data_IF_830158607058
#
_entry.id   IF_830158607058
#
_cell.length_a   1.000
_cell.length_b   1.000
_cell.length_c   1.000
_cell.angle_alpha   90.00
_cell.angle_beta   90.00
_cell.angle_gamma   90.00
#
_symmetry.space_group_name_H-M   'P 1'
#
loop_
_entity.id
_entity.type
_entity.pdbx_description
1 polymer ?
#
# COMPACT_ATOMS: atom_id res chain seq x y z
N UNK A 1 -37.76 -19.96 -7.08
CA UNK A 1 -36.17 -20.36 -7.47
C UNK A 1 -36.00 -21.88 -7.89
N UNK A 2 -35.12 -22.25 -9.08
CA UNK A 2 -35.46 -23.55 -9.37
C UNK A 2 -34.01 -24.17 -9.11
N UNK A 3 -33.74 -25.68 -9.08
CA UNK A 3 -32.38 -25.93 -8.62
C UNK A 3 -31.66 -26.05 -10.41
N UNK A 4 -30.64 -25.71 -10.07
CA UNK A 4 -29.83 -25.64 -11.61
C UNK A 4 -29.14 -26.66 -11.76
N UNK A 5 -29.62 -28.20 -10.59
CA UNK A 5 -28.98 -29.19 -11.47
C UNK A 5 -29.72 -30.34 -12.04
N UNK A 6 -30.63 -30.36 -11.09
CA UNK A 6 -32.52 -31.46 -11.24
C UNK A 6 -33.78 -30.33 -11.58
N UNK A 7 -33.57 -28.99 -11.39
CA UNK A 7 -35.03 -28.39 -11.91
C UNK A 7 -35.78 -28.06 -11.02
N UNK A 8 -36.11 -28.68 -10.10
CA UNK A 8 -36.83 -28.76 -8.94
C UNK A 8 -37.17 -27.13 -7.90
N UNK A 9 -38.18 -26.99 -7.99
CA UNK A 9 -38.42 -25.67 -7.59
C UNK A 9 -38.23 -25.62 -5.88
N UNK A 10 -36.86 -24.83 -5.74
CA UNK A 10 -36.31 -24.45 -3.77
C UNK A 10 -37.62 -23.39 -3.03
N UNK A 11 -37.27 -23.99 -1.78
CA UNK A 11 -37.99 -23.00 -1.17
C UNK A 11 -37.26 -21.81 -0.72
N UNK A 12 -37.37 -20.58 -0.99
CA UNK A 12 -36.66 -18.89 -0.99
C UNK A 12 -36.19 -19.51 0.58
N UNK A 13 -35.25 -19.38 0.71
CA UNK A 13 -33.97 -19.55 1.69
C UNK A 13 -33.38 -20.35 1.90
N UNK A 14 -33.74 -21.88 1.41
CA UNK A 14 -32.97 -23.56 1.15
C UNK A 14 -30.89 -23.22 1.10
N UNK A 15 -30.72 -23.64 1.33
CA UNK A 15 -29.19 -23.61 0.85
C UNK A 15 -28.92 -24.73 0.61
N UNK A 16 -29.75 -26.13 0.28
CA UNK A 16 -29.64 -27.25 -0.32
C UNK A 16 -30.93 -27.87 -1.04
N UNK A 17 -30.62 -28.57 -2.28
CA UNK A 17 -31.65 -28.55 -2.57
C UNK A 17 -32.21 -30.06 -1.95
N UNK A 18 -33.02 -30.17 -1.70
CA UNK A 18 -33.74 -31.30 -0.76
C UNK A 18 -33.89 -32.59 -1.59
N UNK A 19 -34.24 -32.64 -2.75
CA UNK A 19 -34.16 -33.79 -3.83
C UNK A 19 -32.66 -33.84 -4.72
N UNK A 20 -31.69 -33.62 -4.62
CA UNK A 20 -30.44 -33.47 -4.92
C UNK A 20 -29.07 -33.62 -3.97
N UNK A 21 -29.75 -32.60 -3.71
CA UNK A 21 -28.37 -32.14 -2.46
C UNK A 21 -27.34 -31.02 -2.72
N UNK A 22 -27.41 -30.60 -4.09
CA UNK A 22 -27.02 -29.95 -4.62
C UNK A 22 -27.25 -28.66 -3.77
N UNK A 23 -25.83 -27.78 -3.03
CA UNK A 23 -25.69 -26.77 -2.45
C UNK A 23 -26.00 -25.60 -3.55
N UNK A 24 -27.86 -24.59 -3.53
CA UNK A 24 -27.92 -24.07 -4.22
C UNK A 24 -28.07 -22.64 -3.27
N UNK A 25 -27.69 -21.82 -4.06
CA UNK A 25 -27.88 -20.34 -3.50
C UNK A 25 -28.06 -19.81 -2.21
N UNK A 26 -26.82 -20.08 -1.18
CA UNK A 26 -26.19 -18.87 -1.44
C UNK A 26 -25.33 -18.66 -1.95
N UNK A 27 -26.24 -17.40 -3.05
CA UNK A 27 -25.64 -16.13 -3.49
C UNK A 27 -24.75 -15.92 -2.02
N UNK A 28 -23.54 -16.59 -2.59
CA UNK A 28 -22.67 -15.52 -1.33
C UNK A 28 -22.70 -14.34 -2.21
N UNK A 29 -23.52 -13.36 -1.58
CA UNK A 29 -23.12 -11.95 -1.88
C UNK A 29 -21.19 -12.52 -1.37
N UNK A 30 -20.51 -12.82 -2.20
CA UNK A 30 -19.24 -11.89 -1.58
C UNK A 30 -19.27 -10.97 -1.93
N UNK A 31 -18.58 -11.11 -0.22
CA UNK A 31 -18.67 -9.78 0.23
C UNK A 31 -17.35 -8.40 -0.75
N UNK A 32 -18.57 -8.56 -1.75
CA UNK A 32 -18.07 -7.88 -3.27
C UNK A 32 -17.53 -6.42 -2.48
N UNK A 33 -17.90 -5.96 -1.40
CA UNK A 33 -17.89 -4.69 -0.30
C UNK A 33 -16.62 -4.93 -0.10
N UNK A 34 -15.49 -6.07 0.31
CA UNK A 34 -14.42 -5.86 0.93
C UNK A 34 -13.26 -6.38 0.05
N UNK A 35 -13.24 -6.46 -1.18
CA UNK A 35 -12.07 -6.60 -1.95
C UNK A 35 -12.19 -5.08 -2.95
N UNK A 36 -11.19 -4.15 -2.38
CA UNK A 36 -10.34 -3.49 -3.59
C UNK A 36 -10.48 -3.45 -4.84
N UNK A 37 -10.77 -2.95 -5.60
CA UNK A 37 -10.41 -3.23 -7.46
C UNK A 37 -8.80 -2.52 -7.82
N UNK A 38 -8.36 -2.16 -6.46
CA UNK A 38 -6.99 -2.30 -7.12
C UNK A 38 -6.25 -3.01 -6.75
N UNK A 39 -4.65 -3.20 -7.92
CA UNK A 39 -3.66 -4.12 -7.75
C UNK A 39 -3.26 -4.04 -6.96
N UNK A 40 -2.33 -5.77 -6.34
CA UNK A 40 -1.52 -5.61 -5.51
C UNK A 40 -0.28 -5.60 -5.79
N UNK A 41 -0.31 -5.90 -7.07
CA UNK A 41 1.22 -5.88 -7.87
C UNK A 41 1.36 -4.36 -8.31
N UNK A 42 0.23 -3.54 -8.58
CA UNK A 42 0.53 -2.22 -8.96
C UNK A 42 1.06 -1.47 -7.33
N UNK A 43 0.57 -1.92 -6.52
CA UNK A 43 0.82 -1.01 -4.94
C UNK A 43 2.08 -1.81 -4.30
N UNK A 44 3.10 -2.99 -4.55
CA UNK A 44 3.87 -3.62 -4.39
C UNK A 44 4.88 -2.57 -4.99
N UNK A 45 4.79 -3.05 -6.70
CA UNK A 45 5.66 -2.12 -7.54
C UNK A 45 6.19 -0.43 -6.91
N UNK A 46 4.67 -0.12 -6.85
CA UNK A 46 4.97 1.45 -6.60
C UNK A 46 5.68 1.74 -5.06
N UNK A 47 5.13 0.81 -4.17
CA UNK A 47 6.17 0.81 -2.67
C UNK A 47 7.46 0.29 -3.15
N UNK A 48 8.11 -0.47 -3.79
CA UNK A 48 9.29 -0.51 -4.30
C UNK A 48 10.45 0.73 -4.62
N UNK A 49 9.59 1.00 -6.00
CA UNK A 49 10.15 2.10 -6.94
C UNK A 49 9.93 3.49 -6.40
N UNK A 50 8.88 3.52 -6.08
CA UNK A 50 8.79 5.06 -4.77
C UNK A 50 7.97 5.04 -4.29
N UNK A 51 8.42 3.76 -3.05
CA UNK A 51 8.26 3.98 -2.11
C UNK A 51 8.60 5.61 -1.07
N UNK A 52 9.68 5.91 -1.54
CA UNK A 52 10.40 7.03 -0.87
C UNK A 52 9.48 8.49 -0.84
N UNK A 53 8.87 8.59 -1.65
CA UNK A 53 7.67 9.76 -2.35
C UNK A 53 6.37 9.15 -1.74
N UNK A 54 5.90 8.13 -1.28
CA UNK A 54 4.58 7.90 -0.86
C UNK A 54 3.98 7.44 -2.04
N UNK A 55 3.95 7.07 -3.23
CA UNK A 55 3.34 6.99 -4.69
C UNK A 55 2.12 5.66 -4.14
N UNK A 56 2.70 4.96 -3.73
CA UNK A 56 1.55 3.93 -3.61
C UNK A 56 0.69 3.73 -2.79
N UNK A 57 0.90 4.89 -1.60
CA UNK A 57 -0.56 5.20 -0.77
C UNK A 57 -1.09 6.54 -1.37
N UNK A 58 -1.01 7.07 -1.96
CA UNK A 58 -1.34 8.14 -3.41
C UNK A 58 -2.90 7.20 -4.09
N UNK A 59 -1.87 5.48 -5.15
CA UNK A 59 -2.54 4.63 -5.53
C UNK A 59 -3.52 4.38 -4.76
N UNK A 60 -3.83 4.28 -2.94
CA UNK A 60 -4.43 3.30 -2.52
C UNK A 60 -5.32 4.51 -1.76
N UNK A 61 -5.68 5.82 -2.28
CA UNK A 61 -6.34 6.90 -1.37
C UNK A 61 -5.57 7.73 -0.33
N UNK A 62 -5.06 6.92 0.12
CA UNK A 62 -4.51 7.30 1.73
C UNK A 62 -3.46 8.54 1.66
N UNK A 63 -4.30 9.45 0.93
CA UNK A 63 -3.65 10.62 0.62
C UNK A 63 -3.47 11.82 2.22
N UNK A 64 -3.71 11.32 2.94
CA UNK A 64 -2.97 12.27 4.30
C UNK A 64 -1.67 11.55 4.76
N UNK A 65 -1.15 10.33 4.79
CA UNK A 65 -0.03 9.77 5.15
C UNK A 65 0.44 9.81 3.63
N UNK A 66 0.29 9.99 2.51
CA UNK A 66 0.91 10.10 1.62
C UNK A 66 1.57 11.45 1.06
N UNK A 67 0.55 12.18 1.87
CA UNK A 67 1.90 13.76 1.97
C UNK A 67 2.76 14.06 3.02
N UNK A 68 2.40 13.60 3.80
CA UNK A 68 3.33 13.22 5.09
C UNK A 68 4.78 12.53 4.33
N UNK A 69 4.49 11.08 3.43
CA UNK A 69 5.99 10.92 3.59
C UNK A 69 6.08 11.16 2.43
N UNK A 70 5.53 11.73 1.93
CA UNK A 70 6.42 12.77 0.29
C UNK A 70 7.11 13.85 0.93
N UNK A 71 6.32 14.61 1.74
CA UNK A 71 7.26 15.95 2.26
C UNK A 71 8.27 15.08 3.19
N UNK A 72 8.55 14.34 4.00
CA UNK A 72 9.67 13.67 4.79
C UNK A 72 10.14 13.08 3.49
N UNK A 73 10.42 12.55 2.29
CA UNK A 73 10.87 12.34 1.22
C UNK A 73 11.97 13.55 0.48
N UNK A 74 10.63 14.65 0.08
CA UNK A 74 11.84 15.48 -0.32
C UNK A 74 12.08 16.35 0.57
N UNK A 75 12.26 16.20 1.99
CA UNK A 75 13.06 17.41 2.64
C UNK A 75 14.19 16.41 3.05
N UNK A 76 14.55 15.43 3.19
CA UNK A 76 15.48 14.63 3.34
C UNK A 76 16.35 14.94 1.85
N UNK A 77 15.83 14.54 0.82
CA UNK A 77 16.60 14.99 -0.77
C UNK A 77 16.93 16.23 -0.60
N UNK A 78 16.39 17.09 -0.35
CA UNK A 78 16.45 18.51 -0.05
C UNK A 78 17.72 19.05 0.76
N UNK A 79 17.79 18.28 1.97
CA UNK A 79 18.92 18.37 2.96
C UNK A 79 20.08 17.41 2.91
N UNK A 80 20.01 16.18 1.80
CA UNK A 80 20.78 15.60 1.47
C UNK A 80 21.90 16.43 -0.11
N UNK A 81 20.90 16.23 -1.14
CA UNK A 81 21.91 17.35 -2.17
C UNK A 81 22.40 18.92 -1.68
N UNK A 82 21.67 19.62 -0.55
CA UNK A 82 22.03 20.94 0.60
C UNK A 82 23.31 20.64 0.85
N UNK A 83 23.54 19.33 1.71
CA UNK A 83 24.78 19.07 2.32
C UNK A 83 26.05 18.69 0.91
N UNK A 84 25.15 17.63 0.14
CA UNK A 84 26.17 17.29 -0.76
C UNK A 84 26.87 18.73 -1.97
N UNK A 85 26.27 19.71 -2.34
CA UNK A 85 26.80 20.59 -2.45
C UNK A 85 27.47 21.47 -1.85
N UNK A 86 27.41 21.84 -0.21
CA UNK A 86 28.47 22.08 0.34
C UNK A 86 29.54 21.85 0.68
N UNK A 87 29.75 20.19 0.87
CA UNK A 87 30.83 19.43 0.80
C UNK A 87 31.54 19.37 -1.32
N UNK A 88 30.86 19.78 -2.36
CA UNK A 88 31.55 19.84 -3.30
C UNK A 88 32.13 21.48 -3.62
N UNK A 89 32.08 22.64 -2.68
CA UNK A 89 32.77 23.93 -2.10
C UNK A 89 33.49 23.85 -1.76
N UNK A 90 33.60 23.28 -0.38
CA UNK A 90 34.29 23.27 0.56
C UNK A 90 35.46 21.71 0.67
N UNK A 91 36.72 22.29 1.40
CA UNK A 91 37.52 21.33 1.84
C UNK A 91 37.05 20.34 2.75
N UNK A 92 37.29 19.36 2.11
CA UNK A 92 36.59 18.15 3.20
C UNK A 92 36.70 18.30 4.81
N UNK A 93 38.07 18.71 4.86
CA UNK A 93 38.49 18.78 6.72
C UNK A 93 37.97 20.35 7.39
N UNK A 94 37.55 21.41 6.40
CA UNK A 94 36.46 22.14 7.15
C UNK A 94 35.28 22.04 6.61
N UNK A 95 34.44 21.16 6.28
CA UNK A 95 32.86 21.00 6.46
C UNK A 95 32.58 21.62 7.69
N UNK A 96 31.22 22.75 7.88
CA UNK A 96 30.91 23.04 8.94
C UNK A 96 30.24 22.11 9.65
N UNK A 97 30.01 22.46 11.20
CA UNK A 97 29.38 21.78 11.73
C UNK A 97 27.86 21.51 10.83
N UNK A 98 27.12 22.73 10.83
CA UNK A 98 25.76 22.05 9.95
C UNK A 98 25.86 21.64 8.84
N UNK A 99 26.41 21.41 8.62
CA UNK A 99 26.66 20.40 7.08
C UNK A 99 26.18 18.74 7.83
N UNK A 100 27.45 18.57 8.48
CA UNK A 100 27.44 17.16 9.53
C UNK A 100 25.59 17.24 10.08
N UNK A 101 25.05 18.22 10.58
CA UNK A 101 23.60 18.04 11.23
C UNK A 101 22.69 18.16 10.00
N UNK A 102 22.74 18.51 9.10
CA UNK A 102 21.99 18.18 7.94
C UNK A 102 22.14 16.85 7.30
N UNK A 103 23.24 16.30 7.39
CA UNK A 103 23.71 15.21 6.52
C UNK A 103 23.20 14.46 7.27
N UNK A 104 23.68 14.22 8.67
CA UNK A 104 22.85 13.00 9.64
C UNK A 104 21.41 13.37 9.64
N UNK A 105 21.08 14.64 9.69
CA UNK A 105 19.22 14.59 9.66
C UNK A 105 18.97 13.96 8.46
N UNK A 106 19.23 14.10 7.82
CA UNK A 106 18.67 13.35 5.80
C UNK A 106 19.01 11.94 5.91
N UNK A 107 20.05 11.23 6.68
CA UNK A 107 20.37 10.00 6.56
C UNK A 107 19.08 9.06 7.40
N UNK A 108 18.87 9.33 8.92
CA UNK A 108 18.03 9.33 10.04
C UNK A 108 16.26 9.38 9.07
N UNK A 109 15.57 10.21 8.22
CA UNK A 109 14.68 10.86 7.42
C UNK A 109 14.49 9.74 6.63
N UNK A 110 16.13 9.45 5.95
CA UNK A 110 15.67 8.77 4.26
C UNK A 110 15.45 6.92 5.38
N UNK A 111 16.08 6.97 6.21
CA UNK A 111 16.29 5.25 6.88
C UNK A 111 14.53 5.18 7.60
N UNK A 112 13.84 6.37 8.33
CA UNK A 112 12.32 6.31 8.83
C UNK A 112 11.09 6.09 7.44
N UNK A 113 11.59 6.57 6.37
CA UNK A 113 10.88 6.86 5.41
C UNK A 113 10.88 5.72 4.89
N UNK A 114 12.18 4.75 4.48
CA UNK A 114 12.50 3.37 4.38
C UNK A 114 11.72 2.46 4.82
N UNK A 115 11.97 2.64 5.93
CA UNK A 115 11.37 1.48 6.94
C UNK A 115 9.82 1.34 6.83
N UNK A 116 9.27 2.38 6.79
CA UNK A 116 7.87 3.00 6.57
C UNK A 116 7.65 2.08 5.00
N UNK A 117 8.05 2.85 4.21
CA UNK A 117 8.07 1.85 2.95
C UNK A 117 7.87 0.19 2.59
N UNK A 118 9.30 -0.49 3.41
CA UNK A 118 9.44 -1.17 3.63
C UNK A 118 8.43 -2.59 4.28
N UNK A 119 8.17 -1.52 5.52
CA UNK A 119 6.56 -2.65 6.38
C UNK A 119 5.44 -2.80 5.15
N UNK A 120 4.87 -1.20 4.38
CA UNK A 120 3.67 -1.27 3.62
C UNK A 120 3.93 -2.06 2.46
N UNK A 121 4.98 -2.46 1.89
CA UNK A 121 5.63 -3.44 0.66
C UNK A 121 5.64 -4.70 1.15
N UNK A 122 5.70 -5.26 2.13
CA UNK A 122 5.66 -6.18 3.12
C UNK A 122 3.84 -6.76 3.16
N UNK A 123 3.44 -5.80 3.73
CA UNK A 123 1.34 -5.82 4.09
C UNK A 123 0.80 -5.94 2.46
N UNK A 124 1.95 -5.09 1.54
CA UNK A 124 0.99 -5.29 -0.18
C UNK A 124 1.08 -7.00 -0.17
N UNK A 125 2.56 -7.39 -0.42
CA UNK A 125 3.08 -8.35 -0.68
C UNK A 125 2.06 -9.73 0.17
N UNK A 126 1.68 -9.64 1.30
CA UNK A 126 0.82 -10.63 1.99
C UNK A 126 -0.14 -10.59 1.80
N UNK A 127 -0.76 -9.18 1.10
CA UNK A 127 -2.19 -9.46 0.50
C UNK A 127 -3.32 -8.67 1.76
N UNK A 128 -2.79 -8.10 2.72
CA UNK A 128 -3.34 -7.69 3.98
C UNK A 128 -3.10 -6.17 3.70
N UNK A 129 -2.91 -5.71 2.53
CA UNK A 129 -3.23 -4.05 2.68
C UNK A 129 -4.19 -3.50 2.11
N UNK A 130 -4.37 -2.96 3.06
CA UNK A 130 -6.18 -1.93 2.92
C UNK A 130 -6.06 -0.52 2.31
N UNK A 131 -6.87 -0.54 1.33
CA UNK A 131 -7.47 0.92 0.62
C UNK A 131 -8.13 2.38 2.21
N UNK A 132 -8.10 3.56 1.61
CA UNK A 132 -8.85 4.87 2.51
C UNK A 132 -10.47 4.23 2.55
N UNK A 133 -10.91 3.05 2.03
CA UNK A 133 -12.43 2.63 2.54
C UNK A 133 -12.20 1.25 3.43
N UNK A 134 -11.01 0.91 3.90
CA UNK A 134 -11.01 -0.44 4.65
C UNK A 134 -11.02 -1.59 3.83
N UNK A 135 -11.14 -1.94 2.55
CA UNK A 135 -10.35 -2.59 1.70
C UNK A 135 -9.76 -3.00 1.37
N UNK A 136 -9.97 -4.90 1.54
CA UNK A 136 -8.45 -5.62 1.10
C UNK A 136 -8.24 -5.50 -0.45
N UNK A 137 -6.84 -5.12 -0.60
CA UNK A 137 -6.19 -5.10 -1.96
C UNK A 137 -5.81 -6.43 -2.48
N UNK A 138 -6.83 -7.62 -3.36
CA UNK A 138 -6.32 -9.16 -3.14
C UNK A 138 -5.75 -9.13 -5.13
N UNK A 139 -6.49 -8.43 -5.80
CA UNK A 139 -6.24 -8.54 -6.74
C UNK A 139 -4.56 -8.63 -7.49
N UNK A 140 -3.98 -9.55 -8.03
CA UNK A 140 -3.03 -9.57 -8.48
C UNK A 140 -3.01 -8.60 -9.98
#
# INVERSE_FOLDING_TARGET
MFCSKCGVQLNEGSAFCSRCGAREGLVVEEVAGDVSPKSRLATSLLAVFLGGLGAHRFYTDKIGTAVVMLLLGVASMILMFGAMFVAGTSDAEEAPPLFWLCYGLSIVLSIAVGIWALIDFIIAVTGNFRDSQGKIIRKW
#
